data_IF_177446799737
#
_entry.id   IF_177446799737
#
_cell.length_a   1.000
_cell.length_b   1.000
_cell.length_c   1.000
_cell.angle_alpha   90.00
_cell.angle_beta   90.00
_cell.angle_gamma   90.00
#
_symmetry.space_group_name_H-M   'P 1'
#
loop_
_entity.id
_entity.type
_entity.pdbx_description
1 polymer ?
#
# COMPACT_ATOMS: atom_id res chain seq x y z
N UNK A 1 -10.96 32.35 -10.79
CA UNK A 1 -10.04 31.47 -10.43
C UNK A 1 -9.34 30.16 -10.17
N UNK A 2 -8.98 29.79 -11.45
CA UNK A 2 -7.77 28.22 -10.67
C UNK A 2 -7.43 28.52 -9.48
N UNK A 3 -7.03 27.23 -8.67
CA UNK A 3 -6.24 27.62 -7.84
C UNK A 3 -4.72 26.67 -8.34
N UNK A 4 -3.63 27.63 -8.29
CA UNK A 4 -2.16 27.30 -8.76
C UNK A 4 -1.98 26.37 -7.29
N UNK A 5 -1.62 25.05 -7.17
CA UNK A 5 -0.51 24.78 -5.95
C UNK A 5 0.95 24.71 -6.57
N UNK A 6 1.70 25.49 -5.63
CA UNK A 6 3.40 26.24 -6.08
C UNK A 6 4.39 25.47 -4.90
N UNK A 7 3.81 23.83 -4.32
CA UNK A 7 4.51 23.48 -3.31
C UNK A 7 4.81 22.94 -4.09
N UNK A 8 7.15 22.17 -3.78
CA UNK A 8 7.13 21.24 -4.56
C UNK A 8 6.69 19.99 -4.20
N UNK A 9 6.53 18.90 -4.48
CA UNK A 9 5.57 17.54 -4.26
C UNK A 9 7.18 16.70 -5.01
N UNK A 10 7.23 16.04 -3.96
CA UNK A 10 8.43 14.91 -3.88
C UNK A 10 7.75 13.23 -4.05
N UNK A 11 8.78 12.75 -5.52
CA UNK A 11 8.51 11.85 -5.61
C UNK A 11 9.58 10.48 -5.05
N UNK A 12 9.18 9.26 -4.99
CA UNK A 12 9.92 8.04 -4.01
C UNK A 12 11.50 7.98 -4.31
N UNK A 13 11.91 8.38 -5.67
CA UNK A 13 13.10 8.31 -5.95
C UNK A 13 13.51 9.72 -4.90
N UNK A 14 13.15 10.76 -4.45
CA UNK A 14 13.48 11.79 -3.90
C UNK A 14 13.86 11.88 -2.09
N UNK A 15 13.53 10.41 -1.80
CA UNK A 15 13.38 10.32 -0.41
C UNK A 15 14.25 9.09 0.01
N UNK A 16 14.58 8.78 0.89
CA UNK A 16 15.07 7.59 2.06
C UNK A 16 14.59 7.68 2.77
N UNK A 17 14.74 6.65 3.93
CA UNK A 17 14.76 5.99 5.02
C UNK A 17 15.90 5.97 5.51
N UNK A 18 15.60 7.01 6.60
CA UNK A 18 17.08 6.65 8.15
C UNK A 18 16.81 5.54 9.13
N UNK A 19 17.95 4.91 8.66
CA UNK A 19 18.05 3.24 9.57
C UNK A 19 17.97 3.80 10.87
N UNK A 20 17.28 2.95 11.99
CA UNK A 20 17.47 3.21 13.49
C UNK A 20 17.00 1.86 13.86
N UNK A 21 18.01 1.62 14.64
CA UNK A 21 18.01 0.31 15.59
C UNK A 21 16.32 -0.27 15.52
N UNK A 22 16.16 -1.95 14.88
CA UNK A 22 15.28 -2.91 15.07
C UNK A 22 15.43 -3.33 16.47
N UNK A 23 14.62 -3.66 16.80
CA UNK A 23 14.49 -4.60 18.33
C UNK A 23 13.94 -5.82 17.92
N UNK A 24 13.41 -6.32 16.28
CA UNK A 24 13.43 -7.75 16.05
C UNK A 24 14.47 -7.93 15.44
N UNK A 25 14.85 -9.37 15.48
CA UNK A 25 15.90 -10.23 15.82
C UNK A 25 15.51 -10.87 14.48
N UNK A 26 14.31 -11.50 13.65
CA UNK A 26 14.57 -11.38 12.11
C UNK A 26 13.52 -11.03 11.49
N UNK A 27 13.55 -10.87 9.89
CA UNK A 27 12.33 -10.31 8.88
C UNK A 27 11.26 -11.28 9.49
N UNK A 28 11.15 -12.44 9.44
CA UNK A 28 9.96 -12.96 9.64
C UNK A 28 9.28 -12.78 10.85
N UNK A 29 9.93 -12.04 12.11
CA UNK A 29 8.86 -11.19 13.02
C UNK A 29 8.17 -9.96 12.59
N UNK A 30 8.42 -9.84 11.39
CA UNK A 30 7.63 -8.58 10.71
C UNK A 30 6.29 -8.78 10.62
N UNK A 31 5.20 -8.26 11.56
CA UNK A 31 3.67 -8.10 10.57
C UNK A 31 3.77 -6.63 9.86
N UNK A 32 3.33 -7.61 8.64
CA UNK A 32 2.42 -6.67 7.65
C UNK A 32 1.13 -6.69 7.64
N UNK A 33 0.21 -7.13 8.47
CA UNK A 33 -0.96 -6.60 8.38
C UNK A 33 -1.11 -5.44 8.33
N UNK A 34 -2.38 -4.86 7.46
CA UNK A 34 -2.73 -3.18 7.76
C UNK A 34 -4.84 -3.79 8.21
N UNK A 35 -5.26 -2.80 8.60
CA UNK A 35 -6.30 -2.18 8.36
C UNK A 35 -6.78 -1.59 7.91
N UNK A 36 -8.15 -1.36 6.70
CA UNK A 36 -8.63 -0.70 5.88
C UNK A 36 -10.02 -0.57 6.20
N UNK A 37 -10.28 0.54 6.08
CA UNK A 37 -11.78 1.23 5.67
C UNK A 37 -12.37 1.47 4.75
N UNK A 38 -13.23 1.05 4.27
CA UNK A 38 -13.53 1.60 2.64
C UNK A 38 -14.02 2.81 2.70
N UNK A 39 -13.85 3.93 2.41
CA UNK A 39 -14.73 5.15 2.05
C UNK A 39 -15.93 5.12 1.79
N UNK A 40 -16.78 4.27 0.80
CA UNK A 40 -18.04 3.99 0.51
C UNK A 40 -18.60 3.11 1.42
N UNK A 41 -18.00 1.83 1.02
CA UNK A 41 -19.09 0.74 1.94
C UNK A 41 -18.91 0.64 3.25
N UNK A 42 -18.16 1.36 4.08
CA UNK A 42 -18.14 1.26 5.37
C UNK A 42 -17.22 0.17 5.52
N UNK A 43 -17.33 -0.88 4.95
CA UNK A 43 -16.58 -2.73 5.40
C UNK A 43 -15.20 -1.97 5.37
N UNK A 44 -14.78 -2.99 6.45
CA UNK A 44 -13.28 -3.09 6.82
C UNK A 44 -12.58 -4.25 6.36
N UNK A 45 -11.49 -4.40 6.26
CA UNK A 45 -10.37 -5.54 5.42
C UNK A 45 -8.98 -5.10 6.34
N UNK A 46 -8.69 -6.19 6.45
CA UNK A 46 -7.57 -6.44 6.98
C UNK A 46 -6.44 -7.92 6.05
N UNK A 47 -5.59 -7.49 6.23
CA UNK A 47 -4.17 -8.05 5.17
C UNK A 47 -2.91 -7.02 4.37
N UNK A 48 -2.03 -7.43 3.97
CA UNK A 48 -1.38 -6.71 3.10
C UNK A 48 -1.83 -5.68 2.56
N UNK A 49 -0.59 -4.71 2.50
CA UNK A 49 -1.14 -3.56 1.65
C UNK A 49 -0.79 -3.79 0.44
N UNK A 50 -1.29 -4.73 -0.13
CA UNK A 50 -1.08 -4.19 -1.93
C UNK A 50 -2.21 -5.02 -2.69
N UNK A 51 -2.52 -3.65 -3.38
CA UNK A 51 -3.78 -4.14 -4.54
C UNK A 51 -3.84 -4.06 -5.41
N UNK A 52 -3.88 -4.88 -6.41
CA UNK A 52 -4.01 -4.93 -8.09
C UNK A 52 -4.65 -3.45 -8.37
N UNK A 53 -3.99 -2.59 -9.26
CA UNK A 53 -4.51 -1.62 -9.96
C UNK A 53 -6.24 -2.12 -10.70
N UNK A 54 -6.74 -1.25 -10.63
CA UNK A 54 -8.17 -1.20 -11.52
C UNK A 54 -7.89 -1.19 -13.44
N UNK A 55 -7.42 -1.76 -14.16
CA UNK A 55 -6.55 -2.36 -14.91
C UNK A 55 -6.78 -3.33 -15.73
N UNK A 56 -7.50 -3.24 -17.62
CA UNK A 56 -7.79 -4.09 -17.63
C UNK A 56 -6.98 -5.31 -18.01
N UNK A 57 -5.43 -5.38 -17.85
CA UNK A 57 -4.84 -6.39 -18.16
C UNK A 57 -4.22 -6.36 -16.61
N UNK A 58 -4.33 -6.27 -15.46
CA UNK A 58 -3.68 -5.95 -14.47
C UNK A 58 -4.89 -6.76 -13.53
N UNK A 59 -6.29 -5.90 -13.52
CA UNK A 59 -7.47 -6.53 -12.17
C UNK A 59 -8.21 -7.69 -12.36
N UNK A 60 -7.78 -8.74 -12.90
CA UNK A 60 -8.31 -10.05 -13.83
C UNK A 60 -8.65 -11.06 -12.60
N UNK A 61 -9.27 -12.05 -12.84
CA UNK A 61 -9.65 -12.95 -11.32
C UNK A 61 -8.50 -13.66 -10.79
N UNK A 62 -8.01 -14.15 -12.00
CA UNK A 62 -6.83 -14.81 -11.91
C UNK A 62 -5.45 -14.33 -10.52
N UNK A 63 -5.40 -13.14 -10.65
CA UNK A 63 -4.75 -11.92 -10.30
C UNK A 63 -5.25 -11.59 -8.70
N UNK A 64 -6.98 -11.58 -8.47
CA UNK A 64 -7.24 -12.03 -7.19
C UNK A 64 -7.23 -13.06 -6.78
N UNK A 65 -7.15 -14.29 -7.50
CA UNK A 65 -7.15 -15.85 -7.05
C UNK A 65 -5.56 -16.01 -6.44
N UNK A 66 -4.78 -15.27 -7.22
CA UNK A 66 -2.92 -15.25 -6.75
C UNK A 66 -2.80 -14.41 -5.38
N UNK A 67 -3.28 -13.03 -5.25
CA UNK A 67 -3.11 -12.34 -4.13
C UNK A 67 -4.04 -12.19 -2.63
N UNK A 68 -5.31 -13.63 -3.22
CA UNK A 68 -5.67 -14.29 -2.01
C UNK A 68 -4.85 -15.14 -1.24
N UNK A 69 -4.00 -15.78 -1.99
CA UNK A 69 -3.53 -16.90 -1.41
C UNK A 69 -2.17 -16.72 -0.72
N UNK A 70 -1.73 -15.41 -0.09
CA UNK A 70 -0.57 -14.92 0.45
C UNK A 70 -1.27 -14.04 1.65
#
# INVERSE_FOLDING_TARGET
MPRIENDIKLDFKDVLLRPKRSTLKSRSEVDLMCSFTFRNSKGSYRGIPIIAANMDTVGTFEMALALHQV
#
